data_IF_752791163181
#
_entry.id   IF_752791163181
#
_cell.length_a   1.000
_cell.length_b   1.000
_cell.length_c   1.000
_cell.angle_alpha   90.00
_cell.angle_beta   90.00
_cell.angle_gamma   90.00
#
_symmetry.space_group_name_H-M   'P 1'
#
loop_
_entity.id
_entity.type
_entity.pdbx_description
1 polymer ?
#
# COMPACT_ATOMS: atom_id res chain seq x y z
N UNK A 1 -32.53 4.07 0.31
CA UNK A 1 -31.65 5.14 -0.35
C UNK A 1 -30.96 6.36 1.35
N UNK A 2 -30.36 6.07 1.64
CA UNK A 2 -30.02 6.87 2.62
C UNK A 2 -28.67 8.29 2.10
N UNK A 3 -29.53 9.17 3.27
CA UNK A 3 -28.39 10.79 3.09
C UNK A 3 -28.18 10.91 4.66
N UNK A 4 -26.50 11.55 4.75
CA UNK A 4 -26.64 11.83 5.92
C UNK A 4 -26.51 13.54 6.18
N UNK A 5 -26.60 14.21 7.41
CA UNK A 5 -26.64 15.78 7.75
C UNK A 5 -25.74 15.84 9.00
N UNK A 6 -25.18 16.82 9.07
CA UNK A 6 -23.99 17.09 10.04
C UNK A 6 -25.42 18.27 10.89
N UNK A 7 -25.46 18.25 11.98
CA UNK A 7 -25.89 18.84 13.30
C UNK A 7 -25.16 19.47 14.42
N UNK A 8 -24.97 20.97 14.38
CA UNK A 8 -23.87 21.48 15.08
C UNK A 8 -24.35 21.20 16.60
N UNK A 9 -24.01 22.26 17.60
CA UNK A 9 -24.03 22.02 18.93
C UNK A 9 -25.20 23.20 19.06
N UNK A 10 -25.58 23.74 18.21
CA UNK A 10 -26.72 24.39 18.39
C UNK A 10 -27.88 24.42 17.74
N UNK A 11 -27.67 23.01 17.09
CA UNK A 11 -29.38 22.63 16.15
C UNK A 11 -29.32 22.59 15.00
N UNK A 12 -28.20 23.80 14.49
CA UNK A 12 -28.52 23.69 13.40
C UNK A 12 -27.97 22.93 12.35
N UNK A 13 -28.69 22.34 10.89
CA UNK A 13 -28.67 21.39 10.07
C UNK A 13 -28.00 20.95 9.17
N UNK A 14 -26.99 20.52 8.41
CA UNK A 14 -26.03 20.82 6.97
C UNK A 14 -27.27 20.31 5.85
N UNK A 15 -27.07 20.82 4.68
CA UNK A 15 -27.37 20.29 3.56
C UNK A 15 -27.55 18.91 3.53
N UNK A 16 -27.96 18.13 3.05
CA UNK A 16 -28.33 16.68 3.09
C UNK A 16 -26.71 15.99 1.89
N UNK A 17 -25.86 15.53 2.20
CA UNK A 17 -25.21 14.61 1.16
C UNK A 17 -26.34 14.08 0.17
N UNK A 18 -25.39 13.90 -0.80
CA UNK A 18 -25.78 12.85 -2.07
C UNK A 18 -26.67 11.65 -1.68
N UNK A 19 -27.42 11.39 -2.54
CA UNK A 19 -28.23 10.15 -1.75
C UNK A 19 -27.26 8.71 -2.03
N UNK A 20 -27.16 7.46 -1.12
CA UNK A 20 -26.51 6.45 -1.59
C UNK A 20 -27.49 5.28 -1.31
N UNK A 21 -27.73 4.42 -2.44
CA UNK A 21 -28.47 3.33 -2.54
C UNK A 21 -27.60 2.31 -1.32
N UNK A 22 -28.34 1.48 -0.50
CA UNK A 22 -27.52 0.20 0.19
C UNK A 22 -28.42 -0.78 0.11
N UNK A 23 -28.33 -1.70 -0.75
CA UNK A 23 -29.52 -3.47 -0.68
C UNK A 23 -28.98 -3.99 0.77
N UNK A 24 -29.49 -4.15 1.33
CA UNK A 24 -29.42 -5.29 2.06
C UNK A 24 -29.54 -6.60 1.70
N UNK A 25 -28.55 -7.08 2.01
CA UNK A 25 -28.33 -8.67 1.12
C UNK A 25 -27.64 -10.09 1.93
N UNK A 26 -28.37 -10.92 1.69
CA UNK A 26 -27.68 -12.07 2.73
C UNK A 26 -26.19 -12.43 2.23
N UNK A 27 -24.87 -12.52 2.38
CA UNK A 27 -23.97 -13.20 2.71
C UNK A 27 -23.64 -14.71 2.92
N UNK A 28 -22.88 -15.37 2.08
CA UNK A 28 -22.41 -16.91 2.79
C UNK A 28 -21.27 -16.10 3.13
N UNK A 29 -20.52 -16.94 4.23
CA UNK A 29 -19.54 -16.49 5.36
C UNK A 29 -18.43 -15.95 3.80
N UNK A 30 -18.56 -17.00 3.17
CA UNK A 30 -17.20 -16.85 1.70
C UNK A 30 -17.20 -15.36 1.22
N UNK A 31 -18.44 -15.35 1.08
CA UNK A 31 -18.79 -14.04 0.43
C UNK A 31 -18.28 -12.99 0.69
N UNK A 32 -18.79 -12.63 2.46
CA UNK A 32 -18.52 -11.93 2.90
C UNK A 32 -16.69 -11.67 3.33
N UNK A 33 -16.31 -12.88 3.54
CA UNK A 33 -14.75 -12.87 3.58
C UNK A 33 -13.69 -12.93 2.23
N UNK A 34 -14.23 -12.71 1.16
CA UNK A 34 -14.07 -12.10 0.08
C UNK A 34 -14.07 -10.49 -0.46
N UNK A 35 -15.64 -10.00 0.46
CA UNK A 35 -15.38 -8.29 0.52
C UNK A 35 -14.91 -7.70 1.84
N UNK A 36 -14.76 -8.76 2.43
CA UNK A 36 -13.91 -8.21 3.72
C UNK A 36 -12.15 -7.77 2.98
N UNK A 37 -11.54 -9.24 2.41
CA UNK A 37 -10.32 -8.82 1.73
C UNK A 37 -9.95 -8.41 0.52
N UNK A 38 -11.24 -8.04 0.05
CA UNK A 38 -10.81 -6.88 -1.27
C UNK A 38 -11.18 -5.30 -0.82
N UNK A 39 -12.03 -5.39 0.69
CA UNK A 39 -11.80 -4.00 0.98
C UNK A 39 -10.25 -3.41 1.78
N UNK A 40 -10.30 -4.60 2.29
CA UNK A 40 -8.87 -4.52 3.00
C UNK A 40 -7.89 -4.11 1.79
N UNK A 41 -7.44 -5.26 0.75
CA UNK A 41 -6.51 -5.19 -0.26
C UNK A 41 -6.44 -3.42 -0.96
N UNK A 42 -8.03 -2.56 -1.15
CA UNK A 42 -7.88 -1.69 -1.55
C UNK A 42 -6.99 -0.57 -0.78
N UNK A 43 -6.65 -0.40 0.23
CA UNK A 43 -6.16 0.16 1.18
C UNK A 43 -4.93 0.28 0.46
N UNK A 44 -3.73 -1.05 0.34
CA UNK A 44 -2.47 -0.65 -0.57
C UNK A 44 -2.34 -0.53 -2.08
N UNK A 45 -3.57 -0.89 -2.66
CA UNK A 45 -4.32 -0.71 -4.00
C UNK A 45 -4.71 0.71 -4.53
N UNK A 46 -5.40 1.10 -3.52
CA UNK A 46 -6.42 2.62 -4.49
C UNK A 46 -5.70 3.37 -3.66
N UNK A 47 -5.53 3.25 -2.45
CA UNK A 47 -4.77 4.32 -1.67
C UNK A 47 -3.50 4.48 -1.20
N UNK A 48 -2.61 3.49 -2.09
CA UNK A 48 -1.37 3.58 -1.68
C UNK A 48 -0.76 5.30 -2.51
N UNK A 49 0.45 5.77 -1.89
CA UNK A 49 1.03 7.26 -2.77
C UNK A 49 1.24 6.81 -3.91
N UNK A 50 0.81 7.34 -5.15
CA UNK A 50 0.57 7.91 -6.31
C UNK A 50 1.80 7.66 -6.84
N UNK A 51 2.49 8.36 -6.26
CA UNK A 51 4.11 8.74 -6.91
C UNK A 51 5.00 7.26 -6.90
N UNK A 52 5.00 6.71 -5.25
CA UNK A 52 5.75 5.65 -5.10
C UNK A 52 5.38 4.22 -5.07
N UNK A 53 4.12 3.86 -4.89
CA UNK A 53 3.51 3.27 -4.81
C UNK A 53 3.34 2.50 -3.20
N UNK A 54 4.17 3.26 -2.87
CA UNK A 54 4.14 2.67 -1.27
C UNK A 54 2.66 2.74 -0.51
N UNK A 55 2.54 1.64 0.74
CA UNK A 55 1.92 1.95 1.51
C UNK A 55 1.82 3.37 2.35
N UNK A 56 0.81 3.71 2.62
CA UNK A 56 0.58 5.46 3.22
C UNK A 56 0.71 5.17 4.56
N UNK A 57 1.07 5.74 6.02
CA UNK A 57 1.64 5.39 6.80
C UNK A 57 -0.10 4.97 7.67
N UNK A 58 -1.42 5.80 7.69
CA UNK A 58 -2.70 5.59 7.54
C UNK A 58 -3.69 6.38 6.65
N UNK A 59 -4.93 6.18 6.83
CA UNK A 59 -5.71 7.67 6.24
C UNK A 59 -5.50 8.72 6.59
N UNK A 60 -5.07 10.17 5.37
CA UNK A 60 -5.10 11.22 5.67
C UNK A 60 -3.68 11.21 6.01
N UNK A 61 -3.19 10.92 5.94
CA UNK A 61 -1.22 10.96 6.29
C UNK A 61 -0.31 11.55 5.11
N UNK A 62 -0.88 11.97 4.10
CA UNK A 62 -0.45 12.60 3.13
C UNK A 62 0.56 11.99 2.38
N UNK A 63 1.64 12.61 2.48
CA UNK A 63 2.96 12.53 1.72
C UNK A 63 3.94 11.11 2.87
N UNK A 64 3.31 10.96 3.57
CA UNK A 64 3.86 9.83 5.10
C UNK A 64 3.60 8.38 4.40
N UNK A 65 4.69 8.17 4.02
CA UNK A 65 4.90 6.57 3.59
C UNK A 65 5.77 5.51 4.70
N UNK A 66 4.96 4.25 4.87
CA UNK A 66 6.16 3.67 5.51
C UNK A 66 6.49 2.32 5.14
N UNK A 67 7.65 2.30 4.99
CA UNK A 67 8.62 0.80 4.65
C UNK A 67 7.88 -0.39 4.72
N UNK A 68 8.09 -0.72 6.39
CA UNK A 68 7.54 -1.75 6.42
C UNK A 68 5.84 -2.20 6.31
N UNK A 69 4.92 -1.64 6.20
CA UNK A 69 3.37 -1.30 5.83
C UNK A 69 3.63 -1.40 4.19
N UNK A 70 4.63 -1.23 3.86
CA UNK A 70 4.70 -1.22 2.21
C UNK A 70 5.10 -3.04 1.77
N UNK A 71 5.82 -3.21 2.88
CA UNK A 71 6.16 -4.80 2.55
C UNK A 71 5.09 -5.72 3.01
N UNK A 72 4.32 -5.55 4.30
CA UNK A 72 2.55 -5.72 3.82
C UNK A 72 1.74 -5.56 2.36
N UNK A 73 2.14 -4.30 2.29
CA UNK A 73 0.95 -4.03 1.01
C UNK A 73 1.56 -5.09 -0.38
N UNK A 74 3.04 -4.95 -0.43
CA UNK A 74 3.20 -6.27 -1.21
C UNK A 74 2.89 -7.39 -1.25
N UNK A 75 2.85 -7.98 0.21
CA UNK A 75 2.33 -9.14 0.44
C UNK A 75 0.58 -8.57 -0.33
N UNK A 76 -0.18 -8.28 -0.16
CA UNK A 76 -1.24 -7.50 -0.13
C UNK A 76 -1.63 -7.89 -1.90
N UNK A 77 -0.35 -7.20 -2.56
CA UNK A 77 -0.81 -7.41 -4.01
C UNK A 77 -0.46 -8.37 -4.33
N UNK A 78 0.52 -9.93 -4.02
CA UNK A 78 0.60 -11.23 -4.79
C UNK A 78 -0.86 -11.44 -3.72
N UNK A 79 -1.94 -11.40 -3.20
CA UNK A 79 -3.04 -12.07 -2.80
C UNK A 79 -3.93 -11.67 -3.74
N UNK A 80 -3.92 -10.03 -4.30
CA UNK A 80 -5.02 -9.59 -4.85
C UNK A 80 -4.71 -10.45 -6.88
N UNK A 81 -3.52 -10.73 -6.92
CA UNK A 81 -3.31 -11.26 -7.80
C UNK A 81 -3.78 -12.51 -7.75
N UNK A 82 -3.72 -13.35 -6.96
CA UNK A 82 -4.40 -14.90 -6.35
C UNK A 82 -6.20 -14.96 -6.62
N UNK A 83 -6.32 -13.76 -5.87
CA UNK A 83 -8.27 -13.44 -5.87
C UNK A 83 -8.32 -12.94 -7.06
N UNK A 84 -7.79 -12.35 -7.52
CA UNK A 84 -8.23 -11.72 -9.10
C UNK A 84 -9.04 -10.59 -9.22
N UNK A 85 -8.29 -9.48 -7.74
CA UNK A 85 -8.62 -8.26 -7.43
C UNK A 85 -7.69 -7.06 -8.55
N UNK A 86 -6.62 -8.19 -8.78
CA UNK A 86 -5.74 -7.23 -10.28
C UNK A 86 -5.05 -8.20 -10.85
N UNK A 87 -5.04 -7.68 -11.93
CA UNK A 87 -3.88 -8.54 -12.79
C UNK A 87 -2.67 -8.85 -12.70
N UNK A 88 -1.94 -10.21 -12.78
CA UNK A 88 -0.30 -9.85 -12.54
C UNK A 88 0.03 -8.86 -13.01
N UNK A 89 -0.33 -8.58 -14.49
CA UNK A 89 0.35 -7.62 -15.40
C UNK A 89 0.03 -6.09 -14.56
N UNK A 90 -0.59 -5.66 -14.20
CA UNK A 90 -1.25 -4.59 -13.28
C UNK A 90 -0.42 -4.35 -11.99
N UNK A 91 -0.20 -5.68 -11.46
CA UNK A 91 0.70 -6.04 -9.95
C UNK A 91 2.36 -5.74 -10.22
N UNK A 92 2.59 -6.20 -11.45
CA UNK A 92 4.11 -6.02 -12.35
C UNK A 92 4.53 -4.75 -12.03
N UNK A 93 3.75 -3.81 -12.54
CA UNK A 93 3.78 -2.46 -12.78
C UNK A 93 3.84 -1.79 -11.69
N UNK A 94 3.09 -1.85 -10.62
CA UNK A 94 3.17 -1.44 -9.29
C UNK A 94 4.36 -1.87 -8.72
N UNK A 95 4.68 -2.50 -8.57
CA UNK A 95 6.01 -3.91 -7.87
C UNK A 95 7.14 -2.75 -8.56
N UNK A 96 7.07 -3.07 -9.77
CA UNK A 96 7.95 -1.75 -10.31
C UNK A 96 8.31 -0.47 -10.00
N UNK A 97 6.96 0.29 -10.14
CA UNK A 97 7.38 1.75 -9.13
C UNK A 97 7.47 1.59 -8.15
N UNK A 98 7.41 0.51 -7.39
CA UNK A 98 7.93 0.54 -5.94
C UNK A 98 9.09 0.23 -6.06
N UNK A 99 9.69 -0.49 -5.99
CA UNK A 99 11.45 -0.69 -6.27
C UNK A 99 11.80 0.68 -6.98
N UNK A 100 11.47 1.24 -8.40
CA UNK A 100 12.46 2.02 -8.75
C UNK A 100 12.39 3.18 -7.85
N UNK A 101 11.02 3.78 -7.12
CA UNK A 101 11.06 4.59 -6.15
C UNK A 101 12.37 4.11 -4.96
N UNK A 102 12.09 2.72 -4.45
CA UNK A 102 13.30 2.72 -3.46
C UNK A 102 14.97 2.50 -3.47
N UNK A 103 15.12 2.48 -4.64
CA UNK A 103 16.33 2.82 -5.34
C UNK A 103 17.16 4.08 -5.27
N UNK A 104 16.23 4.74 -5.16
CA UNK A 104 16.28 6.11 -4.82
C UNK A 104 16.08 6.78 -3.36
N UNK A 105 15.08 6.39 -2.69
CA UNK A 105 14.30 6.29 -1.57
C UNK A 105 16.08 6.88 -0.81
N UNK A 106 16.29 8.00 0.69
CA UNK A 106 17.31 7.51 1.29
C UNK A 106 17.49 6.83 2.21
N UNK A 107 18.49 6.23 2.63
CA UNK A 107 18.51 5.00 3.55
C UNK A 107 20.14 5.04 4.58
N UNK A 108 20.06 4.29 5.59
CA UNK A 108 21.16 4.66 6.05
C UNK A 108 22.23 3.16 6.45
N UNK A 109 23.35 2.90 6.28
CA UNK A 109 23.62 1.71 5.62
C UNK A 109 23.12 0.96 5.32
N UNK A 110 22.08 0.99 4.05
CA UNK A 110 21.25 -0.03 3.26
C UNK A 110 19.86 -0.29 4.29
N UNK A 111 19.32 0.27 5.41
CA UNK A 111 18.22 0.20 5.72
C UNK A 111 17.42 1.13 5.46
N UNK A 112 16.37 1.49 4.72
CA UNK A 112 15.44 2.36 4.71
C UNK A 112 14.62 2.49 6.13
N UNK A 113 14.26 4.12 6.39
CA UNK A 113 13.26 4.44 7.11
C UNK A 113 12.28 4.32 7.83
N UNK A 114 11.97 4.25 8.81
CA UNK A 114 10.76 3.93 9.47
C UNK A 114 9.53 4.84 8.30
N UNK A 115 9.86 5.79 8.18
CA UNK A 115 8.65 6.55 7.61
C UNK A 115 9.43 7.74 6.32
N UNK A 116 9.11 7.19 5.32
CA UNK A 116 9.50 8.12 3.90
C UNK A 116 8.67 9.39 3.38
N UNK A 117 8.96 10.29 2.80
CA UNK A 117 8.81 11.48 1.80
C UNK A 117 7.89 10.13 0.71
N UNK A 118 6.67 10.04 0.31
CA UNK A 118 6.31 9.27 -1.18
C UNK A 118 6.22 9.78 -2.17
N UNK A 119 6.42 11.19 -2.20
CA UNK A 119 7.14 11.81 -3.29
C UNK A 119 8.01 12.23 -3.53
N UNK A 120 8.90 12.34 -2.22
CA UNK A 120 10.93 12.75 -2.58
C UNK A 120 11.83 11.52 -2.28
N UNK A 121 11.18 10.36 -2.18
CA UNK A 121 11.81 9.18 -0.95
C UNK A 121 12.80 9.90 0.64
N UNK A 122 13.03 10.95 0.90
CA UNK A 122 13.30 11.38 1.86
C UNK A 122 12.79 11.36 3.43
N UNK A 123 13.94 10.87 4.16
CA UNK A 123 13.77 10.33 5.41
C UNK A 123 12.12 12.20 5.87
N UNK A 124 11.42 11.08 6.77
CA UNK A 124 10.44 11.81 7.77
C UNK A 124 11.17 11.25 9.19
N UNK A 125 11.78 11.66 10.06
CA UNK A 125 11.76 11.48 11.20
C UNK A 125 10.53 10.99 11.93
N UNK A 126 10.54 9.81 12.35
CA UNK A 126 9.36 9.18 13.11
C UNK A 126 9.45 9.71 14.96
N UNK A 127 10.96 9.87 15.56
CA UNK A 127 11.31 11.03 16.55
C UNK A 127 12.34 11.73 16.41
N UNK A 128 13.48 12.15 17.64
CA UNK A 128 14.52 12.95 17.25
C UNK A 128 15.73 11.57 17.35
N UNK A 129 15.24 10.47 17.67
CA UNK A 129 16.22 9.49 17.90
C UNK A 129 16.29 8.28 16.90
N UNK A 130 15.12 8.54 16.19
CA UNK A 130 14.67 7.58 15.00
C UNK A 130 14.48 8.12 13.66
N UNK A 131 15.41 8.97 13.24
CA UNK A 131 15.57 9.63 11.63
C UNK A 131 16.53 9.07 10.53
N UNK A 132 16.55 7.67 10.85
CA UNK A 132 17.65 6.87 9.84
C UNK A 132 17.34 5.88 9.48
N UNK A 133 17.25 4.95 9.90
CA UNK A 133 17.43 3.23 9.51
C UNK A 133 16.72 2.47 10.31
N UNK A 134 15.75 2.16 10.18
CA UNK A 134 14.61 1.08 10.89
C UNK A 134 14.94 -0.27 10.69
N UNK A 135 15.77 -1.12 10.97
CA UNK A 135 16.13 -3.03 10.88
C UNK A 135 14.76 -3.21 10.40
N UNK A 136 13.94 -2.85 11.71
CA UNK A 136 12.68 -4.26 11.84
C UNK A 136 11.61 -3.69 10.55
N UNK A 137 11.17 -2.51 10.41
CA UNK A 137 10.84 -2.02 9.31
C UNK A 137 10.99 -2.23 8.63
N UNK A 138 12.55 -2.08 7.56
CA UNK A 138 13.72 -2.41 6.83
C UNK A 138 13.44 -4.11 6.82
N UNK A 139 13.07 -4.94 7.32
CA UNK A 139 12.98 -6.26 7.35
C UNK A 139 11.66 -6.83 7.04
N UNK A 140 10.34 -6.07 7.36
CA UNK A 140 9.29 -6.64 6.53
C UNK A 140 9.27 -6.03 5.17
N UNK A 141 10.11 -4.45 4.86
CA UNK A 141 9.59 -4.57 3.49
C UNK A 141 10.60 -5.53 2.32
N UNK A 142 12.01 -6.05 3.05
CA UNK A 142 12.68 -6.62 2.22
C UNK A 142 11.69 -8.70 2.29
N UNK A 143 11.25 -8.58 3.41
CA UNK A 143 10.75 -9.88 3.33
C UNK A 143 9.50 -9.93 2.08
N UNK A 144 8.69 -8.77 2.29
CA UNK A 144 7.35 -8.64 1.01
C UNK A 144 8.24 -8.52 -0.35
N UNK A 145 8.69 -8.12 -0.48
CA UNK A 145 9.85 -7.73 -1.70
C UNK A 145 10.61 -9.07 -2.21
N UNK A 146 11.22 -9.80 -1.31
CA UNK A 146 11.48 -11.63 -1.85
C UNK A 146 10.34 -11.95 -1.60
N UNK A 147 9.35 -12.10 -1.62
CA UNK A 147 8.23 -12.87 -1.51
C UNK A 147 8.32 -12.41 -3.15
N UNK A 148 7.54 -11.22 -3.78
CA UNK A 148 7.57 -10.76 -4.65
C UNK A 148 8.24 -11.66 -6.06
N UNK A 149 9.21 -11.60 -5.70
CA UNK A 149 10.81 -11.72 -6.29
C UNK A 149 10.58 -13.66 -6.49
N UNK A 150 10.25 -14.27 -5.55
CA UNK A 150 9.97 -15.94 -5.86
C UNK A 150 8.54 -15.79 -6.25
N UNK A 151 7.25 -15.60 -6.23
CA UNK A 151 5.77 -15.48 -6.73
C UNK A 151 5.93 -14.81 -8.16
N UNK A 152 6.74 -13.97 -9.09
CA UNK A 152 6.79 -13.38 -10.00
C UNK A 152 7.80 -14.08 -10.90
N UNK A 153 7.66 -15.26 -10.65
CA UNK A 153 8.59 -16.11 -11.45
C UNK A 153 8.71 -16.42 -12.97
N UNK A 154 7.76 -15.70 -13.67
CA UNK A 154 7.75 -15.94 -15.25
C UNK A 154 8.36 -15.29 -16.37
N UNK A 155 8.64 -15.56 -17.34
CA UNK A 155 9.51 -15.45 -18.51
C UNK A 155 9.59 -14.33 -19.28
N UNK A 156 8.52 -13.30 -18.52
CA UNK A 156 8.21 -12.15 -19.31
C UNK A 156 9.58 -11.36 -18.88
N UNK A 157 9.45 -10.31 -20.11
CA UNK A 157 11.18 -9.04 -19.30
C UNK A 157 10.73 -8.54 -18.24
N UNK A 158 8.73 -7.98 -17.99
CA UNK A 158 8.80 -7.16 -16.87
C UNK A 158 9.17 -7.95 -15.70
N UNK A 159 8.46 -9.05 -15.77
CA UNK A 159 9.43 -9.52 -14.47
C UNK A 159 10.44 -10.41 -14.54
N UNK A 160 11.22 -11.01 -14.99
CA UNK A 160 12.31 -10.99 -15.00
C UNK A 160 13.46 -9.08 -14.61
N UNK A 161 12.95 -7.97 -15.06
CA UNK A 161 13.25 -7.05 -15.17
C UNK A 161 12.99 -6.62 -13.03
N UNK A 162 11.94 -6.99 -12.55
CA UNK A 162 11.23 -6.98 -11.32
C UNK A 162 12.73 -7.74 -10.62
N UNK A 163 12.42 -9.03 -10.91
CA UNK A 163 13.33 -9.79 -10.33
C UNK A 163 14.71 -9.22 -9.96
N UNK A 164 15.31 -8.86 -11.09
CA UNK A 164 16.86 -8.19 -10.91
C UNK A 164 16.93 -6.75 -10.00
N UNK A 165 15.72 -6.01 -10.04
CA UNK A 165 15.54 -4.51 -9.59
C UNK A 165 15.46 -4.82 -7.76
N UNK A 166 14.55 -5.87 -7.44
CA UNK A 166 14.82 -6.77 -6.26
C UNK A 166 15.85 -6.90 -5.48
N UNK A 167 16.54 -7.76 -6.55
CA UNK A 167 17.89 -8.32 -5.98
C UNK A 167 19.08 -7.18 -5.92
N UNK A 168 18.90 -5.93 -6.54
CA UNK A 168 20.12 -4.73 -6.39
C UNK A 168 19.21 -3.85 -5.20
N UNK A 169 18.28 -4.32 -4.69
CA UNK A 169 18.05 -3.46 -3.43
C UNK A 169 18.37 -3.91 -2.02
N UNK A 170 18.82 -5.33 -1.82
CA UNK A 170 19.25 -5.77 -0.67
C UNK A 170 20.20 -6.55 -0.84
#
# INVERSE_FOLDING_TARGET
>A
TYRVKAINEVGATSQPSSAVEAMVQDFSDDELLDMVQEATFRYFWDYAHPVSGLARERYGSGETVTSGGSGFGIMAIIAGVERGFVTREEAVDRLLKITGFLQQADRFHGAWSHWLNGTTGKVIPFSTKDNGGDLVETAFLVQGLLAARGYFDGLSYAEGHLRNQITQLW
#
